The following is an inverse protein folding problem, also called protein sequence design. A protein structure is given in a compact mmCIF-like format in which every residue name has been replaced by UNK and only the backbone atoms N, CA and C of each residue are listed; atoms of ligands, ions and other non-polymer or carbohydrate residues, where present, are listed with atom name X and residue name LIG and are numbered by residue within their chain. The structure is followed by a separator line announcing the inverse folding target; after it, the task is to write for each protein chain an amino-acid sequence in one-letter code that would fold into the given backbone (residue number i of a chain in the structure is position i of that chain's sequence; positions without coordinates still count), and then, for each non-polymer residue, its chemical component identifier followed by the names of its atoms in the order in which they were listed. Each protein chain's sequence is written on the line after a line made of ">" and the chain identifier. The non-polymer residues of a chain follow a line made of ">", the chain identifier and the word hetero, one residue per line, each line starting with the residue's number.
data_IF_878215868295
#
_entry.id   IF_878215868295
#
_cell.length_a   1.000
_cell.length_b   1.000
_cell.length_c   1.000
_cell.angle_alpha   90.00
_cell.angle_beta   90.00
_cell.angle_gamma   90.00
#
_symmetry.space_group_name_H-M   'P 1'
#
loop_
_entity.id
_entity.type
_entity.pdbx_description
1 polymer ?
#
# COMPACT_ATOMS: atom_id res chain seq x y z
N UNK A 1 10.02 -6.47 11.13
CA UNK A 1 9.93 -5.76 10.24
C UNK A 1 10.70 -4.87 10.32
N UNK A 2 11.55 -4.76 8.69
CA UNK A 2 12.75 -4.11 8.50
C UNK A 2 12.96 -3.62 7.11
N UNK A 3 13.30 -2.52 6.50
CA UNK A 3 13.26 -2.25 5.29
C UNK A 3 15.21 -3.12 4.59
N UNK A 4 14.37 -3.65 3.29
CA UNK A 4 15.92 -4.42 2.65
C UNK A 4 16.22 -3.76 1.47
N UNK A 5 17.50 -4.06 1.42
CA UNK A 5 17.72 -3.24 -0.33
C UNK A 5 17.59 -4.04 -1.50
N UNK A 6 16.60 -4.65 -1.47
CA UNK A 6 16.23 -5.50 -2.53
C UNK A 6 15.10 -4.64 -2.95
N UNK A 7 15.39 -4.25 -4.65
CA UNK A 7 14.70 -3.37 -5.52
C UNK A 7 13.18 -3.97 -5.47
N UNK A 8 12.20 -2.61 -5.50
CA UNK A 8 10.47 -3.41 -5.65
C UNK A 8 10.65 -3.81 -7.17
N UNK A 9 11.49 -3.52 -8.04
CA UNK A 9 11.44 -4.09 -9.66
C UNK A 9 12.20 -5.92 -9.20
N UNK A 10 13.16 -5.54 -8.52
CA UNK A 10 13.82 -7.11 -8.49
C UNK A 10 12.47 -8.10 -7.61
N UNK A 11 11.67 -7.90 -7.20
CA UNK A 11 11.06 -8.54 -6.30
C UNK A 11 9.78 -8.89 -7.41
N UNK A 12 9.24 -7.92 -7.68
CA UNK A 12 7.99 -8.32 -9.08
C UNK A 12 8.56 -8.93 -9.96
N UNK A 13 9.60 -8.80 -10.35
CA UNK A 13 10.88 -9.41 -11.54
C UNK A 13 10.89 -11.41 -10.92
N UNK A 14 10.73 -11.45 -9.64
CA UNK A 14 11.01 -12.88 -9.43
C UNK A 14 9.83 -13.84 -9.04
N UNK A 15 8.53 -13.00 -9.33
CA UNK A 15 7.33 -13.74 -9.17
C UNK A 15 7.24 -14.56 -10.46
N UNK A 16 6.05 -15.37 -10.09
CA UNK A 16 5.03 -16.26 -11.28
C UNK A 16 4.09 -15.29 -12.16
N UNK A 17 4.48 -15.63 -13.62
CA UNK A 17 3.63 -14.69 -14.33
C UNK A 17 2.57 -14.05 -14.66
N UNK A 18 1.62 -14.47 -13.68
CA UNK A 18 0.40 -13.61 -13.42
C UNK A 18 0.27 -13.02 -12.49
N UNK A 19 1.37 -13.42 -11.33
CA UNK A 19 1.12 -12.26 -10.26
C UNK A 19 1.73 -11.40 -10.49
N UNK A 20 3.07 -11.80 -11.39
CA UNK A 20 3.86 -10.20 -11.65
C UNK A 20 3.17 -9.40 -12.31
N UNK A 21 2.49 -9.95 -13.51
CA UNK A 21 1.60 -9.04 -14.37
C UNK A 21 0.89 -7.79 -13.29
N UNK A 22 0.04 -8.80 -12.24
CA UNK A 22 -0.62 -7.80 -11.55
C UNK A 22 -0.03 -6.95 -10.81
N UNK A 23 1.06 -7.36 -10.00
CA UNK A 23 1.90 -6.74 -8.83
C UNK A 23 2.52 -5.24 -10.19
N UNK A 24 3.08 -5.73 -11.48
CA UNK A 24 3.65 -4.79 -12.46
C UNK A 24 2.25 -3.70 -12.83
N UNK A 25 1.03 -4.35 -12.57
CA UNK A 25 0.32 -2.51 -13.19
C UNK A 25 -0.17 -2.03 -11.89
N UNK A 26 -0.17 -2.65 -10.16
CA UNK A 26 -0.40 -2.10 -9.39
C UNK A 26 0.75 -1.16 -8.98
N UNK A 27 2.17 -1.69 -9.69
CA UNK A 27 3.07 -1.01 -9.01
C UNK A 27 3.32 0.01 -9.95
N UNK A 28 2.91 0.48 -11.41
CA UNK A 28 3.19 1.33 -11.98
C UNK A 28 1.57 2.38 -11.63
N UNK A 29 0.03 1.78 -11.40
CA UNK A 29 -0.98 2.37 -10.96
C UNK A 29 -0.05 3.50 -9.74
N UNK A 30 0.50 2.73 -8.69
CA UNK A 30 0.81 3.86 -7.79
C UNK A 30 1.37 4.63 -7.75
N UNK A 31 3.02 4.09 -8.62
CA UNK A 31 3.98 5.30 -8.81
C UNK A 31 3.46 6.21 -9.40
N UNK A 32 2.12 6.24 -10.44
CA UNK A 32 1.77 7.18 -11.35
C UNK A 32 0.78 8.52 -10.59
N UNK A 33 -0.16 7.42 -9.55
CA UNK A 33 -0.70 8.43 -8.60
C UNK A 33 0.13 9.41 -7.49
N UNK A 34 1.39 8.82 -7.54
CA UNK A 34 2.21 9.64 -6.18
C UNK A 34 3.74 9.89 -6.98
N UNK A 35 3.83 10.39 -7.71
CA UNK A 35 5.23 10.52 -8.36
C UNK A 35 6.08 11.31 -7.54
N UNK A 36 7.13 10.98 -7.47
CA UNK A 36 8.27 11.56 -6.92
C UNK A 36 8.08 10.64 -5.23
N UNK A 37 7.52 9.96 -4.62
CA UNK A 37 7.58 9.48 -3.40
C UNK A 37 8.61 8.20 -3.57
N UNK A 38 9.38 8.20 -2.61
CA UNK A 38 10.18 7.39 -2.12
C UNK A 38 9.60 6.16 -1.97
N UNK A 39 10.11 4.90 -2.89
CA UNK A 39 10.06 3.57 -2.90
C UNK A 39 10.75 2.69 -1.98
N UNK A 40 10.66 2.10 -1.46
CA UNK A 40 11.40 0.84 -0.66
C UNK A 40 11.06 -0.65 -0.34
N UNK A 41 11.44 -1.35 -0.51
CA UNK A 41 11.02 -2.95 0.28
C UNK A 41 10.81 -3.24 1.66
N UNK A 42 10.10 -3.83 2.16
CA UNK A 42 9.99 -3.89 3.57
C UNK A 42 9.80 -5.51 3.48
N UNK A 43 10.64 -6.48 4.27
CA UNK A 43 10.08 -7.98 4.85
C UNK A 43 10.19 -7.99 6.65
N UNK A 44 9.78 -9.27 6.96
CA UNK A 44 9.81 -9.41 8.00
C UNK A 44 8.25 -9.90 8.86
N UNK A 45 8.37 -10.05 9.67
CA UNK A 45 6.91 -10.55 10.51
C UNK A 45 5.57 -8.94 10.65
N UNK A 46 5.09 -8.70 10.23
CA UNK A 46 3.80 -8.06 10.44
C UNK A 46 2.39 -8.22 11.42
N UNK A 47 1.32 -7.21 11.19
CA UNK A 47 0.80 -7.90 11.85
C UNK A 47 -0.16 -9.20 11.78
N UNK A 48 -0.43 -9.83 13.01
CA UNK A 48 -1.52 -10.92 13.34
C UNK A 48 -0.06 -11.98 13.19
N UNK A 49 1.08 -11.50 13.02
CA UNK A 49 1.97 -12.38 12.80
C UNK A 49 2.41 -13.81 11.67
N UNK A 50 2.09 -12.72 10.87
CA UNK A 50 2.37 -12.94 9.30
C UNK A 50 3.80 -12.60 8.50
N UNK A 51 4.76 -13.23 7.96
CA UNK A 51 5.68 -13.16 7.30
C UNK A 51 5.41 -12.09 5.87
N UNK A 52 5.86 -11.09 5.68
CA UNK A 52 5.56 -10.46 4.58
C UNK A 52 6.38 -9.51 3.36
N UNK A 53 6.40 -9.66 2.29
CA UNK A 53 7.14 -8.81 1.39
C UNK A 53 6.24 -7.84 0.87
N UNK A 54 6.75 -6.56 1.54
CA UNK A 54 5.46 -5.05 0.88
C UNK A 54 6.83 -4.31 0.34
N UNK A 55 5.68 -4.27 -0.88
CA UNK A 55 6.67 -2.56 -1.26
C UNK A 55 5.85 -1.41 -1.00
N UNK A 56 6.99 -0.49 0.04
CA UNK A 56 6.31 0.69 0.15
C UNK A 56 6.25 1.50 -0.47
N UNK A 57 5.49 2.94 -0.37
CA UNK A 57 5.45 4.07 -1.32
C UNK A 57 5.07 4.79 -0.39
N UNK A 58 5.87 6.07 -0.72
CA UNK A 58 5.89 7.46 0.27
C UNK A 58 6.79 6.79 1.78
N UNK A 59 7.41 8.32 2.68
CA UNK A 59 7.50 8.02 3.49
C UNK A 59 6.70 8.75 5.08
N UNK A 60 6.05 8.10 5.90
CA UNK A 60 5.39 8.98 6.90
C UNK A 60 6.33 8.24 7.99
N UNK A 61 6.52 9.42 9.35
CA UNK A 61 6.75 8.85 10.05
C UNK A 61 5.73 9.52 11.32
N UNK A 62 5.76 8.35 12.44
CA UNK A 62 5.27 8.82 13.24
C UNK A 62 5.39 8.51 15.05
N UNK A 63 5.33 9.18 15.83
CA UNK A 63 6.05 9.57 17.20
C UNK A 63 5.28 8.37 17.64
N UNK A 64 5.36 7.45 18.85
CA UNK A 64 4.37 6.58 19.30
C UNK A 64 4.74 7.28 20.92
N UNK A 65 3.84 6.61 21.65
CA UNK A 65 3.50 7.35 23.16
C UNK A 65 4.91 6.75 24.17
N UNK A 66 5.67 5.92 23.20
CA UNK A 66 7.31 5.59 23.91
C UNK A 66 8.30 6.90 23.10
N UNK A 67 7.88 7.82 22.70
CA UNK A 67 8.64 8.93 21.88
C UNK A 67 9.51 8.60 20.62
N UNK A 68 9.63 7.19 20.32
CA UNK A 68 10.06 6.46 19.37
C UNK A 68 9.98 6.95 18.24
N UNK A 69 10.24 7.61 16.96
CA UNK A 69 9.77 7.84 15.54
C UNK A 69 9.92 6.22 15.01
N UNK A 70 8.92 6.70 14.52
CA UNK A 70 9.06 4.77 13.60
C UNK A 70 8.43 5.37 11.94
N UNK A 71 9.31 5.19 11.04
CA UNK A 71 9.38 5.32 9.87
C UNK A 71 8.27 4.18 9.36
N UNK A 72 7.53 4.94 8.37
CA UNK A 72 6.60 4.00 7.67
C UNK A 72 5.99 3.97 6.33
N UNK A 73 5.74 3.51 5.73
CA UNK A 73 4.86 3.75 4.38
C UNK A 73 3.53 4.04 4.21
N UNK A 74 3.28 4.92 3.70
CA UNK A 74 1.99 5.72 3.38
C UNK A 74 0.93 4.58 2.43
N UNK A 75 1.30 3.98 1.19
CA UNK A 75 0.73 3.08 0.53
C UNK A 75 1.77 2.14 0.95
N UNK A 76 1.22 0.81 0.85
CA UNK A 76 1.45 -0.20 0.53
C UNK A 76 1.63 -1.31 0.05
N UNK A 77 2.00 -2.22 -0.97
CA UNK A 77 1.62 -3.38 -1.81
C UNK A 77 2.23 -4.58 -1.86
N UNK A 78 1.17 -5.75 -1.13
CA UNK A 78 2.23 -7.25 -1.22
C UNK A 78 1.37 -8.08 -1.69
N UNK A 79 2.17 -9.26 -2.18
CA UNK A 79 1.33 -10.53 -2.64
C UNK A 79 0.98 -11.32 -1.30
N UNK A 80 -0.04 -11.75 -1.30
CA UNK A 80 -0.65 -13.31 -0.63
C UNK A 80 -0.16 -14.05 -0.44
N UNK A 81 -0.46 -15.48 0.38
CA UNK A 81 -0.37 -16.77 -0.13
C UNK A 81 -1.64 -16.63 -1.54
N UNK A 82 -2.41 -16.00 -1.40
CA UNK A 82 -3.85 -16.56 -2.13
C UNK A 82 -4.68 -15.43 -2.66
N UNK A 83 -4.23 -13.84 -2.81
CA UNK A 83 -4.94 -12.37 -2.83
C UNK A 83 -3.51 -11.29 -3.04
N UNK A 84 -4.14 -10.32 -2.55
CA UNK A 84 -2.93 -9.11 -3.13
C UNK A 84 -3.44 -8.46 -1.98
N UNK A 85 -3.19 -7.58 -1.32
CA UNK A 85 -3.30 -6.04 -0.27
C UNK A 85 -2.83 -4.90 -0.46
N UNK A 86 -3.49 -4.16 -0.54
CA UNK A 86 -2.93 -3.03 -0.73
C UNK A 86 -3.49 -2.43 0.48
N UNK A 87 -2.26 -1.43 1.24
CA UNK A 87 -2.33 -1.25 2.56
C UNK A 87 -2.38 0.86 2.19
N UNK A 88 -3.55 1.38 2.46
CA UNK A 88 -3.54 3.17 2.70
C UNK A 88 -3.63 3.23 4.44
N UNK A 89 -2.69 3.86 4.73
CA UNK A 89 -2.17 4.52 5.99
C UNK A 89 -2.19 5.93 5.77
N UNK A 90 -3.55 6.23 5.59
CA UNK A 90 -4.16 7.70 5.53
C UNK A 90 -6.05 7.73 5.74
N UNK A 91 -5.67 8.81 6.68
CA UNK A 91 -7.11 9.29 7.56
C UNK A 91 -7.49 10.54 7.10
N UNK A 92 -8.89 10.60 6.73
CA UNK A 92 -9.73 12.04 6.72
C UNK A 92 -10.58 11.59 7.78
N UNK A 93 -10.14 13.06 8.79
CA UNK A 93 -11.15 13.09 9.69
C UNK A 93 -11.04 12.00 10.81
N UNK A 94 -12.02 10.95 11.41
CA UNK A 94 -11.72 10.09 11.38
C UNK A 94 -11.83 8.44 10.96
N UNK A 95 -11.84 8.23 9.90
CA UNK A 95 -12.38 7.30 9.13
C UNK A 95 -10.86 7.20 8.07
N UNK A 96 -10.41 5.79 8.33
CA UNK A 96 -9.37 5.80 7.27
C UNK A 96 -9.91 5.62 5.65
N UNK A 97 -8.74 6.29 4.66
CA UNK A 97 -9.41 6.20 3.29
C UNK A 97 -10.30 4.91 2.64
N UNK A 98 -9.29 3.84 3.34
CA UNK A 98 -9.92 2.59 2.72
C UNK A 98 -11.74 2.26 3.14
N UNK A 99 -11.97 2.90 4.27
CA UNK A 99 -13.19 2.84 4.81
C UNK A 99 -14.01 3.82 4.24
N UNK A 100 -13.60 4.76 3.59
CA UNK A 100 -14.54 5.88 2.59
C UNK A 100 -14.81 5.73 1.43
N UNK A 101 -13.85 4.97 0.59
CA UNK A 101 -13.98 4.73 -0.44
C UNK A 101 -14.58 2.95 -0.77
N UNK A 102 -14.81 2.35 0.17
CA UNK A 102 -15.10 0.92 0.10
C UNK A 102 -16.07 0.56 -0.76
N UNK A 103 -17.06 1.16 -0.93
CA UNK A 103 -18.25 0.82 -1.86
C UNK A 103 -18.13 1.09 -3.43
N UNK A 104 -17.17 1.78 -3.83
CA UNK A 104 -16.49 1.96 -4.97
C UNK A 104 -15.70 1.34 -5.79
N UNK A 105 -14.70 0.57 -4.60
CA UNK A 105 -13.57 0.37 -4.95
C UNK A 105 -14.07 -1.46 -5.53
N UNK A 106 -15.04 -1.53 -5.93
CA UNK A 106 -15.74 -3.07 -6.78
C UNK A 106 -15.96 -4.68 -5.80
N UNK A 107 -15.80 -5.43 -5.90
CA UNK A 107 -15.56 -7.03 -5.50
C UNK A 107 -14.15 -7.12 -4.36
N UNK A 108 -13.94 -6.11 -3.58
CA UNK A 108 -12.93 -6.16 -3.10
C UNK A 108 -12.86 -6.59 -1.04
N UNK A 109 -12.53 -7.01 -0.27
CA UNK A 109 -12.18 -7.19 1.27
C UNK A 109 -11.85 -5.65 1.79
N UNK A 110 -12.59 -4.73 2.43
CA UNK A 110 -12.03 -3.80 3.33
C UNK A 110 -11.83 -3.90 4.41
N UNK A 111 -10.58 -3.65 5.06
CA UNK A 111 -10.58 -3.25 6.36
C UNK A 111 -10.08 -2.33 6.81
N UNK A 112 -10.15 -1.84 7.92
CA UNK A 112 -9.53 -0.26 8.08
C UNK A 112 -8.74 0.37 7.33
N UNK A 113 -7.59 0.04 6.98
CA UNK A 113 -6.06 0.45 6.34
C UNK A 113 -5.54 -0.45 5.00
N UNK A 114 -6.79 -1.56 4.84
CA UNK A 114 -6.18 -2.71 4.21
C UNK A 114 -7.35 -3.25 3.18
N UNK A 115 -6.56 -3.22 1.66
CA UNK A 115 -7.86 -3.31 0.31
C UNK A 115 -7.25 -4.94 -0.02
N UNK A 116 -8.14 -5.85 0.15
CA UNK A 116 -7.44 -7.37 -0.23
C UNK A 116 -8.37 -8.17 -1.44
N UNK A 117 -7.88 -8.48 -2.55
CA UNK A 117 -9.02 -8.91 -3.65
C UNK A 117 -8.03 -10.16 -3.91
N UNK A 118 -8.16 -11.06 -4.86
CA UNK A 118 -7.98 -12.11 -5.41
C UNK A 118 -7.39 -11.78 -6.88
N UNK A 119 -7.96 -11.19 -7.46
CA UNK A 119 -7.80 -11.00 -9.21
C UNK A 119 -7.99 -8.92 -9.56
N UNK A 120 -7.30 -9.03 -10.28
CA UNK A 120 -6.99 -7.02 -10.73
C UNK A 120 -8.27 -7.07 -11.39
N UNK A 121 -9.15 -7.94 -12.34
CA UNK A 121 -10.75 -7.37 -12.39
C UNK A 121 -11.74 -7.18 -11.51
N UNK A 122 -11.81 -7.95 -9.70
CA UNK A 122 -12.46 -7.46 -9.16
C UNK A 122 -12.06 -6.10 -8.48
N UNK A 123 -11.10 -5.35 -8.73
CA UNK A 123 -10.59 -3.96 -8.30
C UNK A 123 -11.35 -2.91 -9.12
N UNK A 124 -11.74 -1.77 -9.13
CA UNK A 124 -12.25 -0.71 -9.67
C UNK A 124 -10.43 0.47 -9.78
N UNK A 125 -9.97 -0.17 -10.57
CA UNK A 125 -8.67 0.57 -10.77
C UNK A 125 -8.76 2.17 -10.90
N UNK A 126 -10.03 2.81 -11.32
CA UNK A 126 -9.68 4.27 -11.44
C UNK A 126 -9.84 4.59 -9.91
N UNK A 127 -10.87 3.98 -9.04
CA UNK A 127 -11.32 4.80 -7.67
C UNK A 127 -10.10 4.38 -6.70
N UNK A 128 -9.18 3.37 -7.28
CA UNK A 128 -8.13 2.84 -6.49
C UNK A 128 -7.10 3.72 -6.63
N UNK A 129 -6.73 4.62 -7.65
CA UNK A 129 -6.20 5.40 -8.10
C UNK A 129 -6.44 7.35 -7.54
N UNK A 130 -8.20 7.06 -7.60
CA UNK A 130 -8.13 8.57 -7.36
C UNK A 130 -7.99 8.48 -5.42
N UNK A 131 -8.16 7.32 -4.94
CA UNK A 131 -8.18 7.24 -3.66
C UNK A 131 -6.63 7.54 -2.74
N UNK A 132 -5.47 6.81 -3.93
CA UNK A 132 -4.25 6.99 -3.57
C UNK A 132 -3.60 8.00 -3.05
N UNK A 133 -3.98 8.97 -4.55
CA UNK A 133 -3.72 10.20 -5.18
C UNK A 133 -4.44 11.40 -3.65
N UNK A 134 -5.80 10.81 -2.78
CA UNK A 134 -6.04 11.78 -2.06
C UNK A 134 -5.11 11.36 -1.10
N UNK A 135 -4.66 9.70 -0.77
CA UNK A 135 -4.18 9.65 0.39
C UNK A 135 -2.34 10.73 0.45
N UNK A 136 -2.27 10.98 -0.60
CA UNK A 136 -1.03 11.76 -0.95
C UNK A 136 -1.16 13.31 -0.72
N UNK A 137 -2.48 13.96 -1.07
CA UNK A 137 -3.16 15.28 -0.35
C UNK A 137 -2.99 14.79 0.60
N UNK A 138 -3.46 14.40 1.46
CA UNK A 138 -3.10 14.25 3.37
C UNK A 138 -1.96 14.31 4.04
N UNK A 139 -0.88 13.69 3.19
CA UNK A 139 0.25 13.91 4.08
C UNK A 139 0.95 15.03 3.41
N UNK A 140 0.57 15.81 1.80
CA UNK A 140 1.64 16.87 1.94
C UNK A 140 0.99 18.22 2.75
N UNK A 141 -0.42 18.16 2.77
CA UNK A 141 -0.68 19.06 4.32
C UNK A 141 -0.56 19.49 5.46
N UNK A 142 -0.21 18.01 5.74
CA UNK A 142 0.41 17.87 7.37
C UNK A 142 1.52 18.60 7.92
N UNK A 143 2.77 19.14 6.36
CA UNK A 143 4.13 19.27 6.70
C UNK A 143 3.78 20.81 7.07
N UNK A 144 3.20 21.87 7.11
CA UNK A 144 2.91 22.72 7.44
C UNK A 144 2.55 23.07 8.58
#
# INVERSE_FOLDING_TARGET
>A
MEQVETLPEEYINSQEQDIKTVLHELHTLIKTALPGQDICMWEGIFWGGSEQRIIGYGNFSYTRSDKKQVEWFLIGLTRQKNYFSVYVNAVEGRKYLAEIYKFQLGKVKTGKSSISFNKLEDVNLDTLREMIEHAGRLTTEKME
#
